data_IF_857011961405
#
_entry.id   IF_857011961405
#
_cell.length_a   1.000
_cell.length_b   1.000
_cell.length_c   1.000
_cell.angle_alpha   90.00
_cell.angle_beta   90.00
_cell.angle_gamma   90.00
#
_symmetry.space_group_name_H-M   'P 1'
#
loop_
_entity.id
_entity.type
_entity.pdbx_description
1 polymer ?
#
# COMPACT_ATOMS: atom_id res chain seq x y z
N UNK A 1 -31.63 44.41 31.16
CA UNK A 1 -32.83 44.26 31.95
C UNK A 1 -33.20 42.93 31.65
N UNK A 2 -33.03 42.59 32.94
CA UNK A 2 -33.94 41.13 33.91
C UNK A 2 -34.00 39.92 32.71
N UNK A 3 -33.08 38.94 33.60
CA UNK A 3 -33.63 37.97 35.04
C UNK A 3 -34.52 36.91 34.45
N UNK A 4 -34.57 35.54 34.65
CA UNK A 4 -34.85 34.76 35.71
C UNK A 4 -34.53 33.20 35.23
N UNK A 5 -33.69 32.74 36.31
CA UNK A 5 -33.56 31.59 36.81
C UNK A 5 -34.80 30.73 37.40
N UNK A 6 -34.37 29.69 37.45
CA UNK A 6 -35.07 28.04 37.87
C UNK A 6 -34.68 27.65 37.98
N UNK A 7 -34.59 26.76 39.02
CA UNK A 7 -34.35 26.18 39.87
C UNK A 7 -35.33 24.86 39.95
N UNK A 8 -35.30 23.57 39.95
CA UNK A 8 -36.09 22.42 41.28
C UNK A 8 -35.47 21.14 41.15
N UNK A 9 -34.34 20.70 41.82
CA UNK A 9 -34.17 20.07 43.17
C UNK A 9 -35.54 18.65 43.24
N UNK A 10 -34.18 17.70 43.07
CA UNK A 10 -34.80 16.40 43.99
C UNK A 10 -36.47 15.83 44.30
N UNK A 11 -36.40 14.10 44.15
CA UNK A 11 -36.78 13.53 44.98
C UNK A 11 -36.03 12.20 45.03
N UNK A 12 -35.84 11.75 46.28
CA UNK A 12 -35.15 10.41 46.20
C UNK A 12 -36.28 9.09 46.74
N UNK A 13 -36.59 8.30 46.56
CA UNK A 13 -37.12 7.30 47.11
C UNK A 13 -36.83 5.83 47.00
N UNK A 14 -35.69 5.47 48.12
CA UNK A 14 -35.25 3.71 48.14
C UNK A 14 -36.32 2.86 48.73
N UNK A 15 -36.69 2.07 48.57
CA UNK A 15 -37.07 0.72 49.11
C UNK A 15 -36.35 -0.86 48.89
N UNK A 16 -36.91 -1.40 49.83
CA UNK A 16 -35.43 -2.80 50.23
C UNK A 16 -35.83 -3.62 50.11
N UNK A 17 -35.47 -5.07 49.80
CA UNK A 17 -35.03 -6.01 49.75
C UNK A 17 -36.48 -7.01 49.95
N UNK A 18 -36.82 -8.38 49.12
CA UNK A 18 -37.16 -9.48 50.07
C UNK A 18 -36.43 -10.90 49.38
N UNK A 19 -35.49 -11.60 50.10
CA UNK A 19 -35.32 -12.89 50.04
C UNK A 19 -36.40 -14.16 49.84
N UNK A 20 -36.52 -15.19 48.82
CA UNK A 20 -37.24 -16.19 48.81
C UNK A 20 -36.39 -17.25 48.25
N UNK A 21 -35.93 -18.39 48.88
CA UNK A 21 -35.47 -19.73 48.07
C UNK A 21 -36.71 -20.61 47.83
N UNK A 22 -36.44 -21.56 47.04
CA UNK A 22 -37.17 -22.15 46.45
C UNK A 22 -36.67 -23.19 45.08
N UNK A 23 -36.35 -24.83 45.61
CA UNK A 23 -35.50 -25.41 44.92
C UNK A 23 -36.51 -26.02 43.83
N UNK A 24 -36.09 -26.57 42.50
CA UNK A 24 -36.25 -27.53 42.05
C UNK A 24 -37.50 -28.25 40.91
N UNK A 25 -36.90 -27.85 39.82
CA UNK A 25 -37.90 -28.83 38.75
C UNK A 25 -36.57 -28.52 37.63
N UNK A 26 -36.52 -29.73 36.93
CA UNK A 26 -35.88 -30.49 35.74
C UNK A 26 -37.08 -30.14 34.77
N UNK A 27 -36.26 -29.09 33.48
CA UNK A 27 -37.76 -29.26 32.45
C UNK A 27 -36.48 -28.62 31.45
N UNK A 28 -36.16 -29.83 30.51
CA UNK A 28 -35.31 -29.79 29.33
C UNK A 28 -35.91 -28.83 28.18
N UNK A 29 -35.37 -27.71 27.89
CA UNK A 29 -35.65 -26.95 27.22
C UNK A 29 -34.45 -26.88 26.09
N UNK A 30 -34.74 -27.49 24.65
CA UNK A 30 -33.93 -27.06 24.04
C UNK A 30 -33.83 -25.81 24.00
N UNK A 31 -32.29 -25.05 24.27
CA UNK A 31 -31.77 -24.12 23.11
C UNK A 31 -31.26 -23.96 21.81
N UNK A 32 -31.95 -23.46 21.17
CA UNK A 32 -31.99 -23.07 19.93
C UNK A 32 -30.95 -22.37 19.93
N UNK A 33 -29.35 -22.56 19.94
CA UNK A 33 -27.94 -22.02 19.41
C UNK A 33 -28.12 -21.61 18.23
N UNK A 34 -28.71 -20.06 18.29
CA UNK A 34 -27.69 -19.41 17.00
C UNK A 34 -26.90 -19.39 17.15
N UNK A 35 -25.95 -20.02 16.10
CA UNK A 35 -24.75 -20.34 16.30
C UNK A 35 -23.86 -19.34 15.36
N UNK A 36 -23.66 -18.44 16.37
CA UNK A 36 -22.59 -17.31 15.93
C UNK A 36 -21.27 -17.99 15.57
N UNK A 37 -20.76 -17.79 14.31
CA UNK A 37 -19.52 -18.41 14.11
C UNK A 37 -18.49 -18.14 15.40
N UNK A 38 -17.55 -18.96 16.04
CA UNK A 38 -17.00 -18.81 16.71
C UNK A 38 -15.47 -18.73 16.05
N UNK A 39 -15.26 -17.06 16.14
CA UNK A 39 -14.01 -16.67 15.10
C UNK A 39 -12.72 -17.57 15.97
N UNK A 40 -11.76 -17.45 14.73
CA UNK A 40 -10.34 -17.82 15.58
C UNK A 40 -9.70 -17.12 16.54
N UNK A 41 -10.18 -16.53 17.19
CA UNK A 41 -9.69 -15.42 18.09
C UNK A 41 -8.63 -15.86 19.08
N UNK A 42 -9.18 -17.20 19.37
CA UNK A 42 -8.34 -17.86 20.76
C UNK A 42 -7.73 -16.93 21.81
N UNK A 43 -6.79 -17.28 22.52
CA UNK A 43 -5.74 -15.82 23.10
C UNK A 43 -5.07 -14.90 22.52
N UNK A 44 -5.69 -14.07 21.06
CA UNK A 44 -5.09 -13.39 20.47
C UNK A 44 -5.96 -11.57 21.25
N UNK A 45 -5.26 -10.80 20.80
CA UNK A 45 -6.03 -9.37 21.21
C UNK A 45 -6.51 -8.85 20.74
N UNK A 46 -7.48 -8.21 21.11
CA UNK A 46 -8.54 -7.77 20.84
C UNK A 46 -8.72 -6.73 19.37
N UNK A 47 -7.82 -6.19 19.23
CA UNK A 47 -7.85 -5.21 18.17
C UNK A 47 -6.31 -5.36 17.90
N UNK A 48 -6.03 -4.35 16.06
CA UNK A 48 -4.71 -4.47 15.65
C UNK A 48 -4.52 -3.21 14.73
N UNK A 49 -3.50 -2.43 15.22
CA UNK A 49 -3.53 -0.84 14.00
C UNK A 49 -2.91 -1.76 12.92
N UNK A 50 -3.14 -0.92 11.60
CA UNK A 50 -2.59 -1.67 10.59
C UNK A 50 -2.07 -0.09 9.95
N UNK A 51 -1.02 -0.01 9.18
CA UNK A 51 -0.67 0.85 8.14
C UNK A 51 -0.23 0.65 7.11
N UNK A 52 -0.47 1.63 5.72
CA UNK A 52 -1.08 0.40 4.38
C UNK A 52 -0.88 1.55 3.35
N UNK A 53 -0.57 1.48 2.36
CA UNK A 53 -0.32 2.74 1.32
C UNK A 53 -1.52 2.33 0.12
N UNK A 54 -2.21 0.70 0.62
CA UNK A 54 -3.24 -0.03 -0.12
C UNK A 54 -4.05 0.43 -0.70
N UNK A 55 -4.60 1.70 -0.31
CA UNK A 55 -6.08 2.40 -0.47
C UNK A 55 -6.97 1.45 0.13
N UNK A 56 -7.98 2.48 0.58
CA UNK A 56 -9.56 1.83 1.30
C UNK A 56 -10.37 0.56 0.51
N UNK A 57 -9.98 0.61 -0.34
CA UNK A 57 -10.69 -0.64 -1.03
C UNK A 57 -10.02 -2.29 -0.53
N UNK A 58 -8.67 -2.57 -0.80
CA UNK A 58 -8.14 -3.38 0.00
C UNK A 58 -8.24 -3.63 1.12
N UNK A 59 -7.94 -2.32 1.88
CA UNK A 59 -7.84 -2.37 3.24
C UNK A 59 -9.54 -2.83 3.97
N UNK A 60 -10.70 -1.97 3.74
CA UNK A 60 -12.20 -2.63 4.32
C UNK A 60 -12.51 -3.68 4.18
N UNK A 61 -11.63 -3.96 2.97
CA UNK A 61 -12.40 -5.60 2.34
C UNK A 61 -11.68 -6.70 3.24
N UNK A 62 -10.01 -6.66 3.58
CA UNK A 62 -9.43 -7.45 4.36
C UNK A 62 -9.53 -7.15 5.59
N UNK A 63 -9.97 -6.13 6.36
CA UNK A 63 -10.36 -5.32 7.87
C UNK A 63 -12.17 -6.38 8.07
N UNK A 64 -12.88 -6.47 7.03
CA UNK A 64 -14.28 -7.47 7.12
C UNK A 64 -13.90 -8.75 7.47
N UNK A 65 -13.00 -8.93 6.52
CA UNK A 65 -13.11 -10.75 6.80
C UNK A 65 -12.06 -10.94 7.51
N UNK A 66 -11.30 -9.91 8.13
CA UNK A 66 -10.23 -10.65 9.40
C UNK A 66 -11.03 -10.43 10.31
N UNK A 67 -11.78 -9.27 10.61
CA UNK A 67 -12.76 -9.18 11.71
C UNK A 67 -14.15 -10.42 11.31
N UNK A 68 -14.21 -11.23 10.66
CA UNK A 68 -15.60 -12.00 10.52
C UNK A 68 -14.67 -13.19 10.80
N UNK A 69 -13.57 -13.38 10.75
CA UNK A 69 -13.05 -14.63 11.13
C UNK A 69 -12.23 -14.87 12.15
N UNK A 70 -11.74 -13.90 13.24
CA UNK A 70 -11.15 -13.30 13.88
C UNK A 70 -11.57 -13.01 15.26
N UNK A 71 -12.40 -12.24 15.02
CA UNK A 71 -13.12 -11.14 15.92
C UNK A 71 -12.62 -10.49 16.34
N UNK A 72 -11.65 -9.75 15.51
CA UNK A 72 -9.99 -8.89 16.67
C UNK A 72 -10.56 -7.19 15.81
N UNK A 73 -10.76 -6.41 16.21
CA UNK A 73 -11.14 -4.96 15.56
C UNK A 73 -10.01 -4.46 14.71
N UNK A 74 -9.80 -4.07 13.64
CA UNK A 74 -8.92 -3.34 12.75
C UNK A 74 -8.75 -2.19 12.17
N UNK A 75 -8.02 -1.47 13.29
CA UNK A 75 -7.89 0.11 12.44
C UNK A 75 -7.07 0.24 11.61
N UNK A 76 -7.14 1.02 10.30
CA UNK A 76 -5.85 1.18 9.63
C UNK A 76 -5.81 2.59 9.13
N UNK A 77 -4.64 2.99 8.93
CA UNK A 77 -4.30 3.79 8.08
C UNK A 77 -4.07 4.16 6.95
N UNK A 78 -4.34 5.03 6.08
CA UNK A 78 -4.01 4.92 4.60
C UNK A 78 -3.20 6.27 4.13
N UNK A 79 -2.07 5.84 3.63
CA UNK A 79 -0.79 7.04 3.61
C UNK A 79 0.80 6.37 2.29
N UNK A 80 0.87 7.19 2.14
CA UNK A 80 2.17 7.12 1.21
C UNK A 80 2.99 6.21 2.08
N UNK A 81 4.08 4.99 1.10
CA UNK A 81 4.65 4.58 1.93
C UNK A 81 5.85 4.92 2.27
N UNK A 82 6.13 6.01 2.13
CA UNK A 82 7.32 7.13 2.68
C UNK A 82 7.19 7.92 3.89
N UNK A 83 5.77 8.30 3.58
CA UNK A 83 5.21 9.01 4.71
C UNK A 83 4.89 7.93 6.27
N UNK A 84 4.61 6.67 5.82
CA UNK A 84 4.69 5.30 7.01
C UNK A 84 6.14 4.91 7.60
N UNK A 85 6.93 5.23 6.75
CA UNK A 85 8.56 5.07 7.07
C UNK A 85 9.10 6.06 8.53
N UNK A 86 8.44 7.23 8.01
CA UNK A 86 8.86 8.88 8.53
C UNK A 86 8.01 8.88 9.69
N UNK A 87 6.65 8.42 9.46
CA UNK A 87 5.45 8.20 10.86
C UNK A 87 6.31 6.71 12.31
N UNK A 88 6.86 5.92 11.39
CA UNK A 88 7.40 4.89 12.47
C UNK A 88 8.30 5.42 12.78
N UNK A 89 9.33 5.93 12.18
CA UNK A 89 10.65 6.60 12.79
C UNK A 89 10.03 7.44 13.95
N UNK A 90 8.81 8.41 13.97
CA UNK A 90 8.94 9.15 14.74
C UNK A 90 8.10 8.58 15.99
N UNK A 91 7.44 7.33 15.54
CA UNK A 91 6.62 6.51 16.62
C UNK A 91 7.73 5.84 17.27
N UNK A 92 8.92 5.60 17.02
CA UNK A 92 9.84 4.03 17.70
C UNK A 92 9.84 4.05 19.18
N UNK A 93 9.62 5.34 19.77
CA UNK A 93 9.88 5.22 21.70
C UNK A 93 8.01 4.85 21.75
N UNK A 94 7.25 4.82 21.10
CA UNK A 94 6.20 4.26 21.52
C UNK A 94 5.08 3.67 19.65
N UNK A 95 5.06 2.88 19.73
CA UNK A 95 4.70 2.60 18.52
C UNK A 95 3.46 2.57 18.75
N UNK A 96 2.26 2.74 17.51
CA UNK A 96 1.46 3.39 16.94
C UNK A 96 0.55 2.13 15.87
N UNK A 97 1.40 1.92 15.58
CA UNK A 97 0.93 0.57 14.92
C UNK A 97 1.43 -1.00 14.76
N UNK A 98 0.97 -2.06 14.91
CA UNK A 98 1.08 -3.34 14.58
C UNK A 98 1.76 -3.98 13.88
N UNK A 99 1.09 -3.50 12.38
CA UNK A 99 1.90 -4.09 11.13
C UNK A 99 1.79 -2.78 10.18
N UNK A 100 3.00 -3.18 9.06
CA UNK A 100 2.89 -2.48 7.97
C UNK A 100 2.96 -3.22 6.80
N UNK A 101 1.82 -3.18 6.07
CA UNK A 101 1.08 -3.64 4.89
C UNK A 101 1.26 -3.08 3.53
N UNK A 102 1.92 -3.58 2.62
CA UNK A 102 1.93 -3.14 0.85
C UNK A 102 3.16 -1.86 0.89
N UNK A 103 4.47 -1.98 1.43
CA UNK A 103 5.39 -1.06 0.69
C UNK A 103 6.11 -1.92 0.26
N UNK A 104 6.91 -1.33 -0.55
CA UNK A 104 8.29 -1.28 -1.43
C UNK A 104 9.02 -2.26 -0.52
N UNK A 105 9.78 -3.41 -1.32
CA UNK A 105 10.53 -4.01 0.02
C UNK A 105 11.96 -2.97 0.13
N UNK A 106 12.16 -2.59 -0.05
CA UNK A 106 13.43 -0.83 0.09
C UNK A 106 12.68 -0.48 1.67
N UNK A 107 11.66 0.17 1.04
CA UNK A 107 11.35 0.53 2.65
C UNK A 107 11.28 -0.22 3.65
N UNK A 108 10.89 -1.29 3.92
CA UNK A 108 11.12 -2.26 4.74
C UNK A 108 12.52 -2.31 5.17
N UNK A 109 14.14 -2.92 4.50
CA UNK A 109 15.20 -2.85 4.21
C UNK A 109 15.81 -1.31 5.12
N UNK A 110 15.14 0.23 4.67
CA UNK A 110 15.21 1.21 5.31
C UNK A 110 14.59 0.99 7.00
N UNK A 111 13.75 0.62 7.09
CA UNK A 111 12.76 0.69 8.90
C UNK A 111 13.49 -0.71 8.99
N UNK A 112 14.39 -2.14 8.62
CA UNK A 112 15.11 -2.54 9.22
C UNK A 112 16.25 -2.21 10.00
N UNK A 113 17.00 -0.98 9.20
CA UNK A 113 18.03 -0.66 9.04
C UNK A 113 18.16 0.59 10.78
N UNK A 114 17.02 0.72 10.55
CA UNK A 114 16.52 1.87 11.57
C UNK A 114 16.09 1.03 12.94
N UNK A 115 15.78 -0.68 12.69
CA UNK A 115 15.28 -1.18 14.06
C UNK A 115 14.10 -0.63 14.63
N UNK A 116 13.15 -0.93 13.09
CA UNK A 116 11.68 -0.67 13.49
C UNK A 116 10.65 -1.63 13.53
N UNK A 117 11.49 -3.33 12.92
CA UNK A 117 10.58 -3.74 12.29
C UNK A 117 11.02 -5.01 13.46
N UNK A 118 10.12 -5.78 13.87
CA UNK A 118 10.25 -7.19 14.64
C UNK A 118 10.60 -8.48 13.75
N UNK A 119 11.71 -9.04 13.73
CA UNK A 119 11.90 -10.38 12.98
C UNK A 119 10.32 -11.29 13.07
N UNK A 120 9.60 -12.00 11.88
CA UNK A 120 8.80 -12.86 12.38
C UNK A 120 8.74 -13.69 10.94
N UNK A 121 8.90 -14.95 11.28
CA UNK A 121 8.74 -16.42 10.30
C UNK A 121 7.77 -16.90 10.10
N UNK A 122 7.04 -16.77 9.05
CA UNK A 122 5.25 -16.95 7.96
C UNK A 122 5.12 -18.76 8.06
N UNK A 123 4.43 -19.05 8.78
CA UNK A 123 4.16 -20.65 8.70
C UNK A 123 4.67 -20.91 6.92
N UNK A 124 4.46 -19.55 5.66
CA UNK A 124 4.34 -20.03 4.47
C UNK A 124 5.40 -19.80 4.09
N UNK A 125 6.59 -19.63 4.30
CA UNK A 125 8.18 -19.55 4.40
C UNK A 125 9.34 -20.33 3.28
N UNK A 126 8.11 -21.52 2.93
CA UNK A 126 8.93 -22.36 2.36
C UNK A 126 7.85 -22.00 0.87
N UNK A 127 7.23 -21.44 0.42
CA UNK A 127 6.50 -21.05 -0.26
C UNK A 127 6.90 -19.95 -1.15
N UNK A 128 7.58 -18.77 -0.52
CA UNK A 128 8.51 -17.55 -1.17
C UNK A 128 9.85 -18.23 -1.43
N UNK A 129 9.97 -17.81 -3.06
CA UNK A 129 11.52 -17.57 -3.44
C UNK A 129 12.44 -16.51 -3.03
N UNK A 130 13.66 -16.91 -3.12
CA UNK A 130 14.78 -16.15 -2.68
C UNK A 130 14.43 -14.79 -3.63
N UNK A 131 14.80 -13.59 -2.21
CA UNK A 131 14.11 -12.43 -3.29
C UNK A 131 12.83 -11.70 -2.24
N UNK A 132 11.81 -12.66 -2.42
CA UNK A 132 10.88 -12.05 -1.54
C UNK A 132 10.33 -12.22 -0.12
N UNK A 133 11.70 -12.05 0.36
CA UNK A 133 11.54 -11.79 1.98
C UNK A 133 13.19 -11.36 2.28
N UNK A 134 13.15 -10.49 3.59
CA UNK A 134 14.05 -10.88 4.27
C UNK A 134 14.65 -11.99 4.72
N UNK A 135 16.04 -11.94 4.33
CA UNK A 135 17.23 -13.39 4.87
C UNK A 135 16.73 -13.73 6.08
N UNK A 136 16.60 -12.63 7.40
CA UNK A 136 16.36 -12.46 8.70
C UNK A 136 14.59 -12.05 9.09
N UNK A 137 13.75 -12.50 8.58
CA UNK A 137 12.30 -12.68 8.51
C UNK A 137 12.01 -10.54 8.79
N UNK A 138 12.44 -9.96 8.93
CA UNK A 138 12.11 -8.55 8.93
C UNK A 138 10.60 -8.39 8.29
N UNK A 139 10.68 -8.89 7.17
CA UNK A 139 9.49 -8.78 5.94
C UNK A 139 9.29 -9.75 5.20
N UNK A 140 8.68 -9.77 4.24
CA UNK A 140 8.24 -11.12 3.55
C UNK A 140 6.59 -10.43 2.35
N UNK A 141 7.33 -10.42 1.32
CA UNK A 141 6.54 -10.09 -0.28
C UNK A 141 5.45 -10.50 0.14
N UNK A 142 4.24 -9.61 -0.45
CA UNK A 142 2.72 -10.31 -0.89
C UNK A 142 2.44 -10.15 -2.01
N UNK A 143 3.13 -9.11 -2.95
CA UNK A 143 2.50 -8.91 -4.43
C UNK A 143 3.96 -8.20 -4.76
N UNK A 144 3.56 -8.45 -6.12
CA UNK A 144 4.45 -7.60 -7.12
C UNK A 144 3.78 -6.81 -8.01
N UNK A 145 4.73 -5.76 -8.35
CA UNK A 145 3.87 -4.52 -9.09
C UNK A 145 4.86 -3.94 -9.88
N UNK A 146 4.44 -4.04 -11.25
CA UNK A 146 5.21 -3.51 -12.60
C UNK A 146 5.02 -2.74 -12.18
N UNK A 147 5.96 -1.55 -12.89
CA UNK A 147 5.42 0.26 -12.77
C UNK A 147 5.03 0.08 -14.19
N UNK A 148 4.59 1.38 -15.21
CA UNK A 148 3.82 0.96 -16.09
C UNK A 148 3.77 2.67 -16.92
N UNK A 149 3.60 3.19 -18.28
CA UNK A 149 3.32 4.31 -18.91
C UNK A 149 1.73 3.97 -18.48
N UNK A 150 1.47 4.52 -17.33
CA UNK A 150 -0.67 5.44 -17.66
C UNK A 150 -0.68 6.25 -19.07
N UNK A 151 -1.69 6.11 -19.45
CA UNK A 151 -2.30 6.42 -20.51
C UNK A 151 -3.71 6.97 -20.37
N UNK A 152 -4.60 8.35 -20.88
CA UNK A 152 -6.07 7.97 -20.54
C UNK A 152 -6.27 7.66 -22.52
N UNK A 153 -7.25 6.07 -22.49
CA UNK A 153 -7.54 5.56 -23.53
C UNK A 153 -8.57 7.19 -24.40
N UNK A 154 -9.50 8.00 -23.60
CA UNK A 154 -10.01 9.02 -24.72
C UNK A 154 -9.53 10.36 -24.93
N UNK A 155 -8.37 10.21 -24.68
CA UNK A 155 -7.53 11.41 -25.10
C UNK A 155 -6.44 10.89 -25.67
N UNK A 156 -5.57 9.79 -25.69
CA UNK A 156 -5.12 9.15 -26.82
C UNK A 156 -5.17 8.05 -27.00
N UNK A 157 -4.67 7.75 -28.34
CA UNK A 157 -4.96 5.84 -28.83
C UNK A 157 -3.74 5.10 -28.92
N UNK A 158 -4.14 4.06 -28.69
CA UNK A 158 -2.34 2.78 -28.39
C UNK A 158 -1.39 3.46 -28.99
N UNK A 159 -1.80 3.84 -30.37
CA UNK A 159 -0.68 4.30 -31.41
C UNK A 159 -0.10 5.46 -31.34
N UNK A 160 -0.26 6.42 -30.40
CA UNK A 160 0.17 7.83 -30.27
C UNK A 160 1.04 7.53 -28.77
N UNK A 161 0.70 6.84 -28.50
CA UNK A 161 1.36 6.65 -26.89
C UNK A 161 2.95 6.68 -26.83
N UNK A 162 3.32 6.86 -25.64
CA UNK A 162 4.95 6.47 -25.32
C UNK A 162 5.29 4.98 -25.02
N UNK A 163 6.26 4.12 -26.64
CA UNK A 163 6.32 3.03 -26.16
C UNK A 163 7.01 2.77 -25.04
N UNK A 164 7.90 3.20 -24.61
CA UNK A 164 9.04 2.99 -23.65
C UNK A 164 9.46 4.54 -22.59
N UNK A 165 10.06 4.24 -21.65
CA UNK A 165 10.38 5.43 -20.51
C UNK A 165 11.01 7.23 -21.76
N UNK A 166 12.16 6.46 -22.65
CA UNK A 166 12.92 7.48 -23.43
C UNK A 166 11.68 8.44 -24.34
N UNK A 167 10.76 8.45 -24.44
CA UNK A 167 9.48 8.82 -25.01
C UNK A 167 8.89 9.58 -24.34
N UNK A 168 8.77 9.49 -22.67
CA UNK A 168 8.12 10.47 -22.28
C UNK A 168 8.72 12.16 -22.39
N UNK A 169 10.20 11.93 -22.76
CA UNK A 169 10.72 12.95 -22.63
C UNK A 169 10.67 13.94 -23.77
N UNK A 170 9.78 13.47 -24.99
CA UNK A 170 9.32 14.31 -26.20
C UNK A 170 8.86 15.23 -25.72
N UNK A 171 9.12 16.36 -26.46
CA UNK A 171 8.73 18.01 -26.23
C UNK A 171 7.16 17.98 -26.26
N UNK A 172 6.34 17.06 -27.47
CA UNK A 172 5.36 16.68 -27.48
C UNK A 172 4.30 16.69 -26.53
N UNK A 173 4.73 15.84 -24.82
CA UNK A 173 4.16 15.78 -23.91
C UNK A 173 4.20 16.69 -22.98
N UNK A 174 4.79 17.93 -23.92
CA UNK A 174 4.46 19.26 -22.19
C UNK A 174 3.10 19.20 -22.27
N UNK A 175 3.44 19.65 -21.04
CA UNK A 175 1.94 19.92 -19.89
C UNK A 175 0.87 18.53 -19.72
N UNK A 176 1.47 17.39 -20.24
CA UNK A 176 0.48 16.47 -20.46
C UNK A 176 0.57 15.32 -19.62
N UNK A 177 1.70 15.52 -18.70
CA UNK A 177 1.42 14.32 -17.90
C UNK A 177 2.00 14.97 -16.50
N UNK A 178 1.01 14.15 -15.64
CA UNK A 178 0.64 14.54 -14.16
C UNK A 178 1.31 13.22 -13.67
N UNK A 179 2.19 13.70 -12.41
CA UNK A 179 2.70 12.96 -11.69
C UNK A 179 2.36 12.45 -9.90
N UNK A 180 2.17 11.96 -9.19
CA UNK A 180 2.48 11.50 -8.01
C UNK A 180 3.53 11.92 -7.10
N UNK A 181 3.38 13.16 -6.09
CA UNK A 181 4.94 13.55 -5.50
C UNK A 181 5.84 13.02 -5.07
N UNK A 182 6.87 12.99 -5.92
CA UNK A 182 7.96 11.12 -4.99
C UNK A 182 8.07 11.11 -4.10
N UNK A 183 8.49 12.19 -3.42
CA UNK A 183 9.39 11.96 -1.67
C UNK A 183 8.34 11.16 -1.01
N UNK A 184 6.71 11.28 -0.91
CA UNK A 184 5.97 11.02 -0.50
C UNK A 184 5.02 9.31 -0.74
N UNK A 185 5.60 8.72 -2.13
CA UNK A 185 5.40 7.72 -2.61
C UNK A 185 6.27 6.58 -2.72
N UNK A 186 6.50 5.17 -2.28
CA UNK A 186 7.66 4.26 -2.40
C UNK A 186 7.59 3.88 -3.94
N UNK A 187 6.57 4.01 -5.02
CA UNK A 187 6.15 3.81 -6.28
C UNK A 187 7.37 4.90 -6.80
N UNK A 188 7.07 5.89 -7.26
CA UNK A 188 7.28 6.97 -7.27
C UNK A 188 8.67 6.98 -7.16
N UNK A 189 9.50 6.86 -6.16
CA UNK A 189 10.55 7.10 -5.66
C UNK A 189 11.51 6.04 -6.39
N UNK A 190 10.54 4.81 -6.53
CA UNK A 190 11.51 3.95 -7.53
C UNK A 190 11.44 4.07 -8.86
N UNK A 191 10.58 4.78 -9.41
CA UNK A 191 10.34 4.87 -10.80
C UNK A 191 11.39 5.80 -11.15
N UNK A 192 11.86 6.63 -9.94
CA UNK A 192 12.77 7.92 -10.52
C UNK A 192 14.30 7.37 -10.25
N UNK A 193 14.29 6.73 -9.21
CA UNK A 193 15.82 5.70 -8.78
C UNK A 193 15.73 4.93 -10.15
N UNK A 194 15.05 4.12 -10.70
CA UNK A 194 15.34 3.43 -11.28
C UNK A 194 15.52 3.64 -12.75
N UNK A 195 15.24 5.24 -13.09
CA UNK A 195 15.56 6.23 -14.12
C UNK A 195 16.95 6.85 -14.30
N UNK A 196 17.39 6.87 -13.13
CA UNK A 196 18.99 7.37 -12.41
C UNK A 196 19.96 6.51 -12.61
N UNK A 197 19.36 5.10 -12.12
CA UNK A 197 19.87 3.31 -12.02
C UNK A 197 20.32 3.32 -13.53
N UNK A 198 19.19 3.13 -14.26
CA UNK A 198 19.85 2.98 -15.81
C UNK A 198 21.33 3.18 -16.40
N UNK A 199 21.72 4.09 -16.12
CA UNK A 199 23.04 4.81 -16.48
C UNK A 199 23.81 4.50 -15.11
N UNK A 200 23.96 5.00 -13.89
CA UNK A 200 24.59 4.59 -13.20
C UNK A 200 25.01 3.75 -12.51
N UNK A 201 24.30 2.63 -12.87
CA UNK A 201 25.57 1.13 -12.60
C UNK A 201 26.44 0.82 -13.04
N UNK A 202 26.53 1.65 -14.68
CA UNK A 202 27.74 1.74 -15.69
C UNK A 202 28.92 2.48 -15.40
N UNK A 203 28.45 3.84 -14.76
CA UNK A 203 28.92 5.13 -14.55
C UNK A 203 29.75 4.86 -13.13
N UNK A 204 28.68 4.94 -12.47
CA UNK A 204 28.42 5.29 -10.74
C UNK A 204 28.66 6.79 -10.62
N UNK A 205 27.88 7.58 -11.66
CA UNK A 205 27.42 9.03 -11.64
C UNK A 205 26.01 9.29 -12.14
N UNK A 206 25.23 9.72 -11.27
CA UNK A 206 23.65 9.97 -11.24
C UNK A 206 23.59 11.21 -12.36
N UNK A 207 24.22 12.08 -13.14
CA UNK A 207 24.40 12.68 -13.70
C UNK A 207 23.06 12.82 -15.04
N UNK A 208 23.21 11.26 -15.77
CA UNK A 208 22.38 11.26 -17.03
C UNK A 208 21.59 11.03 -16.18
N UNK A 209 20.53 10.34 -15.23
CA UNK A 209 19.96 9.81 -14.69
C UNK A 209 19.03 11.44 -14.30
N UNK A 210 19.96 12.14 -13.89
CA UNK A 210 19.22 13.91 -13.20
C UNK A 210 18.71 14.35 -15.04
N UNK A 211 19.57 14.34 -15.74
CA UNK A 211 19.66 15.37 -17.10
C UNK A 211 18.21 14.32 -17.62
N UNK A 212 17.47 13.23 -17.40
CA UNK A 212 16.76 12.43 -17.86
C UNK A 212 15.42 13.00 -17.28
N UNK A 213 15.66 13.26 -15.82
CA UNK A 213 14.54 13.58 -14.75
C UNK A 213 13.89 15.18 -15.02
N UNK A 214 15.02 15.78 -14.88
CA UNK A 214 15.30 16.81 -15.91
C UNK A 214 14.11 17.41 -17.15
N UNK A 215 14.47 16.37 -18.34
CA UNK A 215 13.53 16.76 -19.63
C UNK A 215 12.29 16.49 -18.98
N UNK A 216 12.02 14.86 -18.14
CA UNK A 216 10.50 14.53 -17.72
C UNK A 216 10.02 15.88 -16.46
N UNK A 217 10.55 16.39 -16.25
CA UNK A 217 9.97 17.37 -15.49
C UNK A 217 9.43 18.54 -16.45
N UNK A 218 10.26 18.72 -17.33
CA UNK A 218 9.92 19.85 -18.32
C UNK A 218 8.20 19.65 -19.52
N UNK A 219 8.35 18.40 -19.07
CA UNK A 219 7.15 17.62 -19.81
C UNK A 219 5.86 17.31 -18.64
N UNK A 220 6.15 17.60 -17.28
CA UNK A 220 5.66 17.24 -16.16
C UNK A 220 4.33 18.46 -16.24
N UNK A 221 3.38 18.70 -16.09
CA UNK A 221 2.26 19.46 -15.44
C UNK A 221 2.14 19.75 -14.45
N UNK A 222 2.16 18.57 -13.29
CA UNK A 222 1.76 19.01 -11.94
C UNK A 222 2.55 18.24 -11.22
N UNK A 223 2.67 18.02 -10.13
CA UNK A 223 3.13 16.57 -9.20
C UNK A 223 2.07 16.97 -8.08
N UNK A 224 0.84 15.84 -8.09
CA UNK A 224 -0.21 15.70 -7.10
C UNK A 224 0.23 15.08 -5.61
N UNK A 225 -0.49 15.85 -5.09
CA UNK A 225 -0.16 15.24 -3.17
C UNK A 225 -0.36 13.84 -3.06
N UNK A 226 -1.58 13.46 -3.48
CA UNK A 226 -1.70 11.75 -3.20
C UNK A 226 -2.20 11.46 -5.06
N UNK A 227 -2.36 9.97 -4.74
CA UNK A 227 -2.48 8.97 -5.99
C UNK A 227 -3.98 9.21 -6.58
N UNK A 228 -5.42 9.29 -5.48
CA UNK A 228 -6.64 9.53 -5.71
C UNK A 228 -6.46 11.00 -6.69
N UNK A 229 -5.73 11.97 -6.92
CA UNK A 229 -6.20 13.47 -7.36
C UNK A 229 -5.66 13.19 -8.49
N UNK A 230 -4.05 12.09 -8.78
CA UNK A 230 -3.48 12.45 -10.30
C UNK A 230 -4.16 11.64 -11.09
N UNK A 231 -4.99 10.25 -10.18
CA UNK A 231 -6.14 9.19 -11.12
C UNK A 231 -6.98 10.25 -11.73
N UNK A 232 -8.34 11.38 -10.69
CA UNK A 232 -9.18 12.10 -11.40
C UNK A 232 -8.37 13.30 -12.24
N UNK A 233 -7.36 13.52 -11.93
CA UNK A 233 -7.04 14.31 -12.95
C UNK A 233 -6.63 13.98 -14.51
N UNK A 234 -5.73 12.36 -14.33
CA UNK A 234 -5.85 12.07 -15.91
C UNK A 234 -7.16 12.01 -16.65
N UNK A 235 -7.81 11.44 -15.36
CA UNK A 235 -9.44 10.67 -16.29
C UNK A 235 -10.56 11.58 -16.56
N UNK A 236 -9.80 12.70 -16.31
CA UNK A 236 -10.64 14.04 -16.78
C UNK A 236 -9.80 15.14 -18.05
N UNK A 237 -8.52 14.27 -18.48
CA UNK A 237 -7.84 15.28 -19.20
C UNK A 237 -7.27 16.54 -19.16
N UNK A 238 -6.80 16.60 -17.85
CA UNK A 238 -6.19 17.74 -17.38
C UNK A 238 -4.64 17.39 -17.95
N UNK A 239 -4.16 16.12 -17.60
CA UNK A 239 -2.93 15.62 -18.37
C UNK A 239 -3.25 14.26 -19.19
N UNK A 240 -2.53 13.59 -20.33
CA UNK A 240 -3.12 12.63 -20.70
C UNK A 240 -2.33 11.25 -20.40
N UNK A 241 -1.01 11.64 -19.55
CA UNK A 241 -0.56 10.70 -18.94
C UNK A 241 0.12 10.24 -17.78
N UNK A 242 0.68 9.65 -17.14
CA UNK A 242 1.15 9.46 -16.12
C UNK A 242 1.87 8.33 -15.81
N UNK A 243 2.90 7.88 -14.58
CA UNK A 243 3.77 6.42 -14.79
C UNK A 243 3.28 6.10 -13.16
N UNK A 244 2.83 4.90 -13.58
CA UNK A 244 2.11 4.39 -12.22
C UNK A 244 2.42 2.34 -12.12
N UNK A 245 1.90 2.36 -10.90
CA UNK A 245 1.58 0.67 -10.85
C UNK A 245 0.75 0.21 -11.42
N UNK A 246 1.13 -1.08 -12.54
CA UNK A 246 0.15 -1.89 -13.39
C UNK A 246 -1.25 -2.14 -12.83
N UNK A 247 -0.61 -2.44 -11.66
CA UNK A 247 -2.37 -3.58 -11.01
C UNK A 247 -3.16 -2.11 -10.50
N UNK A 248 -2.92 -1.20 -10.25
CA UNK A 248 -3.79 0.21 -9.56
C UNK A 248 -4.48 0.85 -11.02
N UNK A 249 -3.83 0.67 -11.85
CA UNK A 249 -4.60 0.98 -13.71
C UNK A 249 -5.17 0.15 -13.96
N UNK A 250 -4.58 -0.59 -13.89
CA UNK A 250 -6.11 -2.09 -13.97
C UNK A 250 -7.20 -2.30 -13.02
N UNK A 251 -7.02 -1.97 -11.86
CA UNK A 251 -8.14 -1.78 -10.90
C UNK A 251 -9.28 -1.05 -11.43
N UNK A 252 -8.38 0.71 -11.58
CA UNK A 252 -9.34 1.27 -11.72
C UNK A 252 -10.19 1.58 -13.23
N UNK A 253 -9.33 0.98 -14.28
CA UNK A 253 -10.23 0.61 -15.55
C UNK A 253 -11.29 -0.65 -15.11
N UNK A 254 -11.30 -1.03 -15.15
CA UNK A 254 -12.17 -2.43 -14.74
C UNK A 254 -13.17 -2.15 -13.40
N UNK A 255 -12.73 -1.41 -12.15
CA UNK A 255 -13.69 -1.49 -11.15
C UNK A 255 -14.57 -0.32 -10.97
N UNK A 256 -13.83 0.50 -11.98
CA UNK A 256 -13.98 2.06 -11.23
C UNK A 256 -14.49 2.78 -13.02
N UNK A 257 -14.71 2.23 -13.86
CA UNK A 257 -14.58 2.52 -15.01
C UNK A 257 -13.96 3.86 -15.67
N UNK A 258 -12.79 4.13 -14.98
CA UNK A 258 -11.80 5.03 -15.19
C UNK A 258 -11.33 4.55 -16.72
N UNK A 259 -11.09 5.72 -17.75
CA UNK A 259 -10.35 5.73 -18.99
C UNK A 259 -8.80 5.53 -19.23
N UNK A 260 -8.34 4.43 -18.22
CA UNK A 260 -7.27 4.19 -18.38
C UNK A 260 -6.76 2.80 -19.15
N UNK A 261 -5.53 2.99 -19.36
CA UNK A 261 -5.09 2.04 -20.03
C UNK A 261 -3.37 1.86 -19.92
N UNK A 262 -2.91 1.14 -19.99
CA UNK A 262 -1.01 1.53 -19.86
C UNK A 262 -0.19 0.52 -20.96
N UNK A 263 1.08 1.20 -21.01
CA UNK A 263 2.10 -0.02 -21.87
C UNK A 263 3.02 -0.14 -21.15
N UNK A 264 3.40 -1.69 -20.71
CA UNK A 264 4.69 -1.91 -20.34
C UNK A 264 6.15 -1.57 -21.69
N UNK A 265 6.95 -0.72 -20.79
CA UNK A 265 7.95 0.23 -21.49
C UNK A 265 8.88 -1.56 -22.32
N UNK A 266 8.96 -0.74 -23.66
CA UNK A 266 9.68 -1.82 -24.57
C UNK A 266 11.30 -2.20 -23.74
N UNK A 267 12.08 -1.34 -23.26
CA UNK A 267 13.23 -1.59 -22.37
C UNK A 267 13.22 -2.26 -20.91
N UNK A 268 12.59 -2.76 -20.94
CA UNK A 268 11.77 -2.77 -19.14
C UNK A 268 11.56 -2.25 -18.45
N UNK A 269 11.13 -3.08 -16.88
CA UNK A 269 10.13 -1.58 -15.86
C UNK A 269 10.42 -2.89 -14.88
N UNK A 270 10.64 -1.28 -13.43
CA UNK A 270 11.07 -1.88 -12.32
C UNK A 270 9.49 -2.47 -11.98
N UNK A 271 10.58 -3.59 -11.03
CA UNK A 271 8.77 -4.70 -10.70
C UNK A 271 9.19 -4.65 -9.17
N UNK A 272 8.36 -3.99 -8.59
CA UNK A 272 8.65 -3.91 -6.88
C UNK A 272 7.93 -5.05 -6.66
N UNK A 273 8.86 -5.22 -5.27
CA UNK A 273 8.36 -6.71 -4.39
C UNK A 273 7.41 -5.39 -3.01
N UNK A 274 6.08 -6.04 -3.15
CA UNK A 274 5.49 -5.05 -1.77
C UNK A 274 5.44 -6.33 -1.03
N UNK A 275 5.16 -5.77 0.48
CA UNK A 275 5.40 -6.62 1.75
C UNK A 275 4.60 -6.26 2.50
N UNK A 276 5.06 -7.19 3.32
CA UNK A 276 3.93 -6.33 4.97
C UNK A 276 5.58 -7.18 6.31
N UNK A 277 4.88 -6.39 6.98
CA UNK A 277 6.17 -6.45 8.07
C UNK A 277 5.27 -6.01 9.69
N UNK A 278 5.99 -6.85 10.27
CA UNK A 278 5.44 -6.45 11.83
C UNK A 278 6.56 -5.32 12.42
N UNK A 279 5.78 -4.72 13.44
CA UNK A 279 6.67 -3.05 13.83
C UNK A 279 7.41 -3.43 14.97
N UNK A 280 8.19 -3.26 15.13
CA UNK A 280 8.97 -3.07 16.37
C UNK A 280 8.26 -2.91 17.34
N UNK A 281 8.06 -3.42 18.87
CA UNK A 281 7.18 -3.09 19.88
C UNK A 281 5.77 -2.64 19.67
N UNK A 282 4.83 -3.44 18.85
CA UNK A 282 3.69 -3.90 18.39
C UNK A 282 3.15 -4.07 19.68
N UNK A 283 2.01 -3.33 19.98
CA UNK A 283 1.06 -3.23 20.88
C UNK A 283 0.35 -4.92 21.26
N UNK A 284 0.25 -5.68 20.02
CA UNK A 284 -0.99 -6.52 20.02
C UNK A 284 0.12 -7.67 19.22
N UNK A 285 0.87 -7.99 19.48
CA UNK A 285 2.05 -9.00 18.61
C UNK A 285 1.33 -10.27 18.12
N UNK A 286 0.65 -11.00 19.01
CA UNK A 286 -0.28 -12.15 18.38
C UNK A 286 -0.92 -12.04 17.46
N UNK A 287 -2.09 -10.55 17.39
CA UNK A 287 -2.79 -10.10 16.36
C UNK A 287 -2.18 -9.69 15.02
N UNK A 288 -0.71 -9.14 15.51
CA UNK A 288 -0.03 -9.02 13.96
C UNK A 288 0.43 -10.04 13.43
N UNK A 289 0.73 -10.94 13.99
CA UNK A 289 0.66 -12.23 13.32
C UNK A 289 0.28 -13.11 13.07
N UNK A 290 -1.38 -12.91 13.18
CA UNK A 290 -2.23 -13.77 13.10
C UNK A 290 -2.80 -12.91 11.26
N UNK A 291 -2.60 -11.77 11.57
CA UNK A 291 -3.23 -10.53 10.27
C UNK A 291 -2.12 -10.53 9.20
N UNK A 292 -0.87 -11.10 9.91
CA UNK A 292 0.39 -11.03 8.64
C UNK A 292 -0.28 -12.61 8.32
N UNK A 293 -0.49 -13.83 8.92
CA UNK A 293 -0.71 -15.04 7.77
C UNK A 293 -1.60 -14.83 6.74
N UNK A 294 -2.70 -13.90 7.84
CA UNK A 294 -4.38 -13.86 6.97
C UNK A 294 -4.12 -13.27 5.68
N UNK A 295 -3.61 -11.91 5.78
CA UNK A 295 -3.60 -11.33 4.36
C UNK A 295 -2.59 -12.08 3.52
N UNK A 296 -1.86 -13.19 3.57
CA UNK A 296 -0.40 -13.79 2.72
C UNK A 296 -1.07 -15.42 2.87
N UNK A 297 -2.15 -15.41 3.77
CA UNK A 297 -3.08 -17.09 2.80
C UNK A 297 -2.96 -17.27 1.70
N UNK A 298 -3.42 -18.26 0.69
CA UNK A 298 -3.72 -18.77 -0.56
C UNK A 298 -4.59 -17.88 -1.00
N UNK A 299 -5.86 -18.06 -0.16
CA UNK A 299 -7.20 -17.31 -0.22
C UNK A 299 -6.78 -15.67 -0.55
N UNK A 300 -6.16 -15.22 -0.06
CA UNK A 300 -6.24 -13.73 0.25
C UNK A 300 -5.01 -13.02 -0.65
N UNK A 301 -3.95 -13.86 -1.06
CA UNK A 301 -3.63 -13.77 -2.39
C UNK A 301 -4.49 -14.01 -3.80
N UNK A 302 -4.91 -15.04 -4.07
CA UNK A 302 -6.26 -15.10 -5.21
C UNK A 302 -7.14 -13.95 -5.05
N UNK A 303 -7.45 -13.69 -3.77
CA UNK A 303 -8.73 -12.21 -3.81
C UNK A 303 -7.80 -10.93 -4.17
N UNK A 304 -6.40 -11.05 -3.92
CA UNK A 304 -5.49 -9.92 -4.06
C UNK A 304 -5.38 -10.10 -6.13
N UNK A 305 -5.30 -10.85 -5.70
CA UNK A 305 -5.07 -11.36 -7.66
C UNK A 305 -6.36 -11.25 -8.85
N UNK A 306 -7.51 -11.66 -8.00
CA UNK A 306 -8.92 -11.43 -8.75
C UNK A 306 -9.41 -10.49 -9.19
N UNK A 307 -9.63 -9.24 -7.96
CA UNK A 307 -10.21 -8.48 -7.65
C UNK A 307 -9.04 -7.22 -7.79
N UNK A 308 -8.17 -7.15 -7.19
CA UNK A 308 -7.49 -5.95 -6.83
C UNK A 308 -5.95 -5.84 -8.07
N UNK A 309 -5.93 -6.99 -8.70
CA UNK A 309 -4.80 -6.88 -9.93
C UNK A 309 -3.40 -7.32 -9.21
N UNK A 310 -3.23 -7.91 -8.05
CA UNK A 310 -1.64 -8.07 -7.37
C UNK A 310 -1.39 -9.69 -7.76
N UNK A 311 -0.22 -9.49 -8.41
CA UNK A 311 0.62 -10.80 -8.84
C UNK A 311 1.10 -11.32 -7.52
N UNK A 312 0.73 -12.14 -6.97
CA UNK A 312 1.35 -12.99 -5.51
C UNK A 312 2.79 -12.84 -5.46
N UNK A 313 3.32 -13.13 -4.72
CA UNK A 313 5.03 -13.49 -4.57
C UNK A 313 4.94 -15.09 -3.83
N UNK A 314 3.62 -15.32 -3.37
CA UNK A 314 3.69 -16.99 -3.09
C UNK A 314 3.78 -17.69 -4.33
N UNK A 315 4.56 -18.77 -4.84
CA UNK A 315 4.51 -19.78 -5.90
C UNK A 315 3.51 -21.19 -5.39
N UNK A 316 2.66 -20.99 -4.19
CA UNK A 316 2.14 -22.43 -4.24
C UNK A 316 0.33 -21.93 -4.38
N UNK A 317 0.01 -20.66 -4.81
CA UNK A 317 -1.17 -19.88 -4.99
C UNK A 317 -1.71 -20.84 -6.65
N UNK A 318 -2.99 -21.34 -6.45
CA UNK A 318 -3.82 -22.14 -7.40
C UNK A 318 -4.66 -21.11 -8.80
N UNK A 319 -4.62 -21.50 -9.76
CA UNK A 319 -6.07 -21.05 -10.47
C UNK A 319 -5.72 -19.62 -10.17
N UNK A 320 -4.71 -18.56 -10.67
CA UNK A 320 -4.58 -17.49 -11.08
C UNK A 320 -5.14 -17.13 -12.21
N UNK A 321 -5.54 -15.66 -12.24
CA UNK A 321 -6.53 -15.18 -13.62
C UNK A 321 -5.16 -15.23 -14.76
N UNK A 322 -5.75 -15.83 -16.18
CA UNK A 322 -4.85 -15.80 -17.57
C UNK A 322 -4.29 -14.76 -17.70
N UNK A 323 -4.45 -13.33 -16.81
CA UNK A 323 -3.83 -11.97 -17.49
C UNK A 323 -2.13 -12.35 -16.67
N UNK A 324 -2.53 -13.00 -15.49
CA UNK A 324 -0.91 -12.96 -14.51
C UNK A 324 0.11 -13.61 -15.32
N UNK A 325 -0.88 -15.20 -15.81
CA UNK A 325 0.58 -16.26 -16.54
C UNK A 325 0.20 -15.62 -18.14
N UNK A 326 -0.15 -14.99 -18.98
CA UNK A 326 -0.29 -14.25 -20.10
C UNK A 326 0.68 -13.41 -20.20
N UNK A 327 0.57 -11.95 -19.35
CA UNK A 327 1.58 -10.98 -19.00
C UNK A 327 2.99 -11.10 -19.16
N UNK A 328 3.54 -11.12 -20.80
CA UNK A 328 5.18 -10.92 -20.85
C UNK A 328 5.46 -9.67 -19.51
N UNK A 329 6.07 -9.69 -18.65
CA UNK A 329 6.76 -8.35 -17.92
C UNK A 329 7.91 -8.63 -17.96
N UNK A 330 8.95 -7.46 -18.95
CA UNK A 330 10.21 -7.46 -18.43
C UNK A 330 10.81 -6.45 -17.65
N UNK A 331 10.77 -7.60 -16.60
CA UNK A 331 11.71 -6.59 -15.74
C UNK A 331 13.18 -6.12 -15.90
N UNK A 332 13.30 -4.96 -15.50
CA UNK A 332 15.11 -3.86 -15.28
C UNK A 332 15.53 -5.24 -14.13
N UNK A 333 16.91 -5.19 -14.69
CA UNK A 333 17.78 -5.61 -13.75
C UNK A 333 18.37 -4.54 -12.89
N UNK A 334 17.79 -4.52 -11.51
CA UNK A 334 17.90 -3.63 -11.10
C UNK A 334 19.06 -4.32 -9.69
N UNK A 335 19.76 -3.52 -8.68
CA UNK A 335 20.21 -3.53 -7.46
C UNK A 335 19.76 -2.88 -6.46
N UNK A 336 18.94 -3.43 -5.78
CA UNK A 336 17.99 -2.97 -5.35
C UNK A 336 18.59 -2.07 -3.61
N UNK A 337 20.11 -2.73 -3.76
CA UNK A 337 20.93 -2.46 -2.20
C UNK A 337 21.02 -0.56 -2.37
N UNK A 338 21.76 -0.92 -3.97
CA UNK A 338 21.79 0.70 -4.63
C UNK A 338 20.78 1.88 -4.60
N UNK A 339 19.19 1.61 -4.19
CA UNK A 339 18.16 1.97 -4.09
C UNK A 339 18.08 2.56 -2.73
N UNK A 340 18.63 1.21 -1.94
CA UNK A 340 18.36 1.59 -0.30
C UNK A 340 19.70 2.61 -0.30
N UNK A 341 20.99 2.71 -0.50
CA UNK A 341 22.19 3.59 -0.26
C UNK A 341 21.71 4.72 -0.61
N UNK A 342 21.32 5.15 -1.81
CA UNK A 342 21.42 6.10 -2.76
C UNK A 342 19.90 6.79 -2.78
N UNK A 343 18.68 6.14 -2.76
CA UNK A 343 18.12 6.67 -3.27
C UNK A 343 17.31 7.99 -2.41
N UNK A 344 17.72 8.00 -0.73
CA UNK A 344 17.54 9.43 -0.08
C UNK A 344 18.39 10.76 -0.96
N UNK A 345 19.27 10.54 -0.97
CA UNK A 345 20.25 11.53 -1.94
C UNK A 345 19.50 11.59 -3.73
N UNK A 346 19.17 10.54 -4.02
CA UNK A 346 18.50 10.80 -5.33
C UNK A 346 17.22 11.71 -5.41
N UNK A 347 16.83 11.46 -4.17
CA UNK A 347 15.00 12.11 -3.88
C UNK A 347 15.64 13.22 -3.60
N UNK A 348 16.12 14.05 -3.08
CA UNK A 348 16.64 14.79 -2.46
C UNK A 348 17.30 16.24 -3.47
N UNK A 349 18.17 15.29 -4.06
CA UNK A 349 18.69 16.19 -5.34
C UNK A 349 17.68 16.54 -6.70
N UNK A 350 16.62 15.48 -6.56
CA UNK A 350 15.56 15.82 -7.57
C UNK A 350 14.69 17.07 -7.24
N UNK A 351 14.31 17.04 -5.64
CA UNK A 351 13.19 18.18 -5.38
C UNK A 351 13.81 19.31 -5.06
N UNK A 352 15.37 19.41 -4.55
CA UNK A 352 16.09 20.64 -4.24
C UNK A 352 16.49 21.13 -5.74
N UNK A 353 16.98 20.54 -6.40
CA UNK A 353 17.81 21.07 -8.27
C UNK A 353 17.16 20.96 -9.58
N UNK A 354 15.92 19.58 -9.53
CA UNK A 354 15.05 19.73 -10.69
C UNK A 354 13.92 19.64 -11.09
N UNK A 355 13.16 19.41 -9.73
CA UNK A 355 11.65 19.97 -9.71
C UNK A 355 11.82 21.50 -9.90
N UNK A 356 11.12 21.76 -10.85
CA UNK A 356 10.59 23.18 -11.27
C UNK A 356 9.92 23.36 -10.07
N UNK A 357 9.94 24.92 -9.55
CA UNK A 357 9.93 26.04 -8.39
C UNK A 357 8.22 26.26 -8.62
N UNK A 358 7.78 26.48 -10.12
CA UNK A 358 6.19 26.61 -10.57
C UNK A 358 5.36 25.41 -10.14
N UNK A 359 5.83 24.21 -10.30
CA UNK A 359 5.27 23.40 -9.96
C UNK A 359 5.26 22.74 -8.54
N UNK A 360 4.15 23.79 -7.81
CA UNK A 360 3.83 23.46 -6.62
C UNK A 360 2.75 21.96 -6.17
N UNK A 361 3.26 21.38 -5.16
CA UNK A 361 2.58 20.21 -4.81
C UNK A 361 0.93 20.82 -4.63
N UNK A 362 0.06 20.28 -4.94
CA UNK A 362 -1.31 20.93 -4.92
C UNK A 362 -2.15 19.79 -4.34
N UNK A 363 -2.80 19.88 -3.07
CA UNK A 363 -3.64 19.38 -2.14
C UNK A 363 -5.11 19.51 -2.73
#
# INVERSE_FOLDING_TARGET
MKNKKKSFVSVMALSAALLISGCNGTDTKTNSDAGGAKGKKGDLEDKIVVYSPHGKDILSKFEKQFEEEYGIDVEWLDMGSQEILDRVRSEKSNPQADVWWGAPSTNFNQAKGDGLLAAYKPSYSDSLDEGFHDPEWYWTGTSQTPEVIMYNSKELSKDEVPKDWDELLDPKWKDEIIIRYPLASGTMRTIFSAMIYRTYKDTNDPKDGYDWLKKLDQNTKEYSANPEMMYNKVAKGEGSLSVWAMPDVVMLKENKNYPFEFVIPESGTPVLTEGIAIVEGAKHPKAAEAFYEFVNSPEAAKILAEEFYRIPTRNDVKDLPEWITETEIKAMDIDWNAFEEKGDEWMKYWDENIKSGDKEIKE
#
